data_IF_165273611131
#
_entry.id   IF_165273611131
#
_cell.length_a   1.000
_cell.length_b   1.000
_cell.length_c   1.000
_cell.angle_alpha   90.00
_cell.angle_beta   90.00
_cell.angle_gamma   90.00
#
_symmetry.space_group_name_H-M   'P 1'
#
loop_
_entity.id
_entity.type
_entity.pdbx_description
1 polymer ?
#
# COMPACT_ATOMS: atom_id res chain seq x y z
N UNK A 1 3.56 -22.08 -17.03
CA UNK A 1 2.86 -21.62 -15.79
C UNK A 1 2.24 -20.04 -15.88
N UNK A 2 1.33 -19.58 -16.43
CA UNK A 2 1.34 -18.33 -16.45
C UNK A 2 0.79 -18.05 -14.58
N UNK A 3 1.25 -16.74 -14.50
CA UNK A 3 0.78 -16.27 -13.47
C UNK A 3 -0.68 -16.03 -13.43
N UNK A 4 -1.49 -15.87 -13.64
CA UNK A 4 -2.65 -15.89 -14.15
C UNK A 4 -3.69 -17.16 -13.49
N UNK A 5 -2.91 -18.69 -13.92
CA UNK A 5 -3.47 -19.46 -13.96
C UNK A 5 -3.50 -20.08 -12.01
N UNK A 6 -2.65 -19.28 -11.56
CA UNK A 6 -1.51 -19.77 -10.29
C UNK A 6 -2.79 -18.67 -9.28
N UNK A 7 -3.09 -17.18 -9.65
CA UNK A 7 -3.81 -16.75 -8.97
C UNK A 7 -4.82 -17.27 -8.90
N UNK A 8 -5.94 -17.42 -10.31
CA UNK A 8 -7.21 -17.77 -10.34
C UNK A 8 -7.48 -19.31 -9.46
N UNK A 9 -5.95 -20.44 -9.22
CA UNK A 9 -6.54 -21.55 -8.88
C UNK A 9 -6.38 -21.39 -7.14
N UNK A 10 -5.56 -20.49 -6.54
CA UNK A 10 -5.72 -19.85 -5.24
C UNK A 10 -7.13 -18.84 -4.93
N UNK A 11 -7.05 -18.42 -5.86
CA UNK A 11 -8.31 -17.27 -5.59
C UNK A 11 -9.97 -17.57 -5.99
N UNK A 12 -9.73 -19.08 -6.10
CA UNK A 12 -10.72 -20.27 -6.47
C UNK A 12 -10.85 -21.16 -4.94
N UNK A 13 -10.02 -21.35 -4.13
CA UNK A 13 -9.93 -22.62 -3.07
C UNK A 13 -11.25 -21.68 -2.08
N UNK A 14 -11.35 -20.41 -1.72
CA UNK A 14 -12.42 -19.98 -0.79
C UNK A 14 -14.40 -20.24 -1.38
N UNK A 15 -13.93 -20.54 -2.88
CA UNK A 15 -15.31 -21.56 -3.59
C UNK A 15 -15.54 -22.70 -3.16
N UNK A 16 -14.44 -23.15 -3.31
CA UNK A 16 -14.36 -24.89 -3.54
C UNK A 16 -14.74 -25.32 -2.43
N UNK A 17 -13.91 -24.56 -1.22
CA UNK A 17 -13.86 -24.88 0.52
C UNK A 17 -15.62 -24.33 0.82
N UNK A 18 -16.53 -23.51 0.04
CA UNK A 18 -17.74 -23.41 -0.06
C UNK A 18 -18.85 -24.33 -0.04
N UNK A 19 -18.96 -23.99 -2.04
CA UNK A 19 -19.46 -25.01 -2.40
C UNK A 19 -18.91 -25.51 -3.95
N UNK A 20 -18.48 -26.65 -3.53
CA UNK A 20 -17.23 -27.58 -4.27
C UNK A 20 -18.25 -27.54 -6.08
N UNK A 21 -19.90 -28.34 -5.96
CA UNK A 21 -19.91 -28.60 -7.01
C UNK A 21 -20.73 -27.32 -7.61
N UNK A 22 -21.28 -26.27 -7.41
CA UNK A 22 -21.95 -25.33 -7.95
C UNK A 22 -20.55 -24.30 -8.39
N UNK A 23 -19.38 -24.86 -7.42
CA UNK A 23 -18.14 -23.86 -8.26
C UNK A 23 -17.85 -24.60 -9.34
N UNK A 24 -17.57 -25.93 -9.26
CA UNK A 24 -17.10 -27.08 -10.59
C UNK A 24 -18.13 -26.72 -11.68
N UNK A 25 -19.40 -26.65 -11.75
CA UNK A 25 -20.61 -26.18 -12.49
C UNK A 25 -19.77 -25.11 -13.10
N UNK A 26 -20.52 -23.71 -12.34
CA UNK A 26 -20.11 -22.60 -13.03
C UNK A 26 -18.71 -22.43 -13.82
N UNK A 27 -17.59 -23.08 -13.37
CA UNK A 27 -16.36 -23.09 -14.23
C UNK A 27 -16.79 -24.05 -15.21
N UNK A 28 -16.80 -24.79 -14.76
CA UNK A 28 -17.55 -25.70 -16.11
C UNK A 28 -18.52 -25.13 -17.47
N UNK A 29 -19.53 -24.21 -17.19
CA UNK A 29 -20.40 -23.37 -18.04
C UNK A 29 -19.31 -22.35 -18.62
N UNK A 30 -18.22 -21.67 -17.49
CA UNK A 30 -17.53 -20.54 -18.24
C UNK A 30 -16.48 -21.44 -19.22
N UNK A 31 -15.93 -22.07 -18.71
CA UNK A 31 -15.38 -22.66 -19.91
C UNK A 31 -15.46 -23.24 -21.36
N UNK A 32 -16.98 -23.40 -21.23
CA UNK A 32 -17.75 -23.60 -22.28
C UNK A 32 -17.99 -22.58 -23.25
N UNK A 33 -18.86 -21.36 -22.10
CA UNK A 33 -19.59 -20.76 -23.30
C UNK A 33 -19.07 -19.32 -22.68
N UNK A 34 -17.80 -19.38 -21.87
CA UNK A 34 -17.36 -17.98 -21.85
C UNK A 34 -16.96 -17.01 -22.69
N UNK A 35 -16.20 -18.48 -23.88
CA UNK A 35 -15.63 -17.53 -25.19
C UNK A 35 -16.68 -16.57 -26.16
N UNK A 36 -18.19 -16.80 -26.10
CA UNK A 36 -18.84 -16.55 -26.86
C UNK A 36 -19.66 -15.26 -26.07
N UNK A 37 -19.11 -14.68 -24.58
CA UNK A 37 -19.84 -13.99 -24.20
C UNK A 37 -18.57 -12.44 -24.57
N UNK A 38 -19.50 -11.66 -24.99
CA UNK A 38 -18.61 -10.59 -25.72
C UNK A 38 -17.74 -9.63 -24.87
N UNK A 39 -17.95 -9.48 -23.54
CA UNK A 39 -17.21 -8.99 -22.53
C UNK A 39 -16.24 -9.73 -21.56
N UNK A 40 -15.94 -11.10 -22.01
CA UNK A 40 -15.57 -12.34 -21.33
C UNK A 40 -14.46 -12.40 -22.39
N UNK A 41 -14.96 -13.17 -23.32
CA UNK A 41 -13.77 -13.82 -23.92
C UNK A 41 -12.75 -13.88 -24.67
N UNK A 42 -12.56 -12.22 -24.72
CA UNK A 42 -11.07 -11.65 -24.70
C UNK A 42 -10.21 -11.88 -23.52
N UNK A 43 -10.73 -12.31 -22.50
CA UNK A 43 -9.91 -12.19 -21.22
C UNK A 43 -9.15 -13.56 -20.99
N UNK A 44 -8.00 -13.07 -21.07
CA UNK A 44 -6.85 -14.06 -20.79
C UNK A 44 -7.65 -15.53 -19.76
N UNK A 45 -7.88 -15.35 -18.64
CA UNK A 45 -8.85 -16.20 -17.96
C UNK A 45 -9.65 -17.45 -18.24
N UNK A 46 -10.26 -16.63 -19.09
CA UNK A 46 -11.72 -17.04 -20.33
C UNK A 46 -10.88 -18.11 -21.34
N UNK A 47 -9.76 -17.42 -22.17
CA UNK A 47 -8.84 -18.09 -22.95
C UNK A 47 -8.27 -19.58 -22.25
N UNK A 48 -7.79 -19.52 -20.98
CA UNK A 48 -7.19 -20.43 -20.61
C UNK A 48 -8.14 -21.54 -20.54
N UNK A 49 -9.47 -20.66 -19.85
CA UNK A 49 -11.07 -21.78 -19.44
C UNK A 49 -11.10 -22.78 -20.83
N UNK A 50 -11.62 -21.95 -21.71
CA UNK A 50 -11.98 -21.75 -22.94
C UNK A 50 -11.31 -23.54 -23.95
N UNK A 51 -10.06 -23.87 -22.63
CA UNK A 51 -9.35 -24.82 -23.54
C UNK A 51 -9.22 -26.32 -22.83
N UNK A 52 -10.01 -25.70 -21.55
CA UNK A 52 -10.20 -27.40 -20.62
C UNK A 52 -10.95 -28.34 -21.34
N UNK A 53 -10.60 -30.02 -21.02
CA UNK A 53 -10.79 -30.78 -21.99
C UNK A 53 -12.34 -31.38 -21.92
N UNK A 54 -12.53 -31.61 -23.24
CA UNK A 54 -14.09 -32.05 -23.75
C UNK A 54 -15.02 -32.43 -22.81
N UNK A 55 -14.35 -33.69 -21.80
CA UNK A 55 -14.89 -34.10 -20.93
C UNK A 55 -15.86 -33.12 -19.70
N UNK A 56 -14.87 -32.21 -19.65
CA UNK A 56 -15.13 -31.53 -18.35
C UNK A 56 -16.18 -30.64 -18.87
N UNK A 57 -16.25 -30.30 -20.26
CA UNK A 57 -17.13 -29.19 -20.91
C UNK A 57 -17.99 -29.80 -21.27
N UNK A 58 -18.52 -31.12 -21.69
CA UNK A 58 -19.43 -31.97 -22.01
C UNK A 58 -20.75 -32.10 -21.91
N UNK A 59 -21.94 -31.86 -22.44
CA UNK A 59 -23.54 -32.10 -21.97
C UNK A 59 -23.58 -33.11 -20.77
N UNK A 60 -23.11 -34.15 -21.04
CA UNK A 60 -23.00 -35.38 -19.64
C UNK A 60 -22.28 -34.72 -18.70
N UNK A 61 -20.95 -34.11 -18.57
CA UNK A 61 -20.26 -33.27 -17.18
C UNK A 61 -20.79 -32.44 -16.60
N UNK A 62 -21.77 -31.29 -17.68
CA UNK A 62 -22.58 -30.10 -17.09
C UNK A 62 -23.59 -30.75 -16.40
N UNK A 63 -24.74 -31.80 -17.36
CA UNK A 63 -25.83 -31.85 -16.75
C UNK A 63 -25.33 -33.15 -15.02
N UNK A 64 -24.35 -33.92 -14.96
CA UNK A 64 -24.02 -34.34 -13.68
C UNK A 64 -23.59 -32.96 -12.81
N UNK A 65 -22.57 -32.19 -12.97
CA UNK A 65 -22.25 -31.23 -12.21
C UNK A 65 -23.79 -30.70 -11.73
N UNK A 66 -24.34 -30.09 -13.00
CA UNK A 66 -25.64 -29.03 -12.37
C UNK A 66 -26.34 -29.82 -11.26
N UNK A 67 -26.58 -31.29 -11.79
CA UNK A 67 -27.43 -32.07 -10.74
C UNK A 67 -27.42 -32.31 -9.59
N UNK A 68 -25.51 -32.50 -9.45
CA UNK A 68 -24.69 -32.01 -7.97
C UNK A 68 -24.62 -31.15 -7.23
N UNK A 69 -25.04 -30.08 -8.19
CA UNK A 69 -25.03 -28.06 -7.17
C UNK A 69 -26.53 -27.93 -7.26
N UNK A 70 -27.80 -28.62 -7.77
CA UNK A 70 -28.33 -28.60 -7.27
C UNK A 70 -28.68 -29.83 -5.83
N UNK A 71 -28.33 -30.71 -5.94
CA UNK A 71 -28.25 -31.19 -4.65
C UNK A 71 -27.40 -30.51 -3.42
N UNK A 72 -26.30 -29.93 -3.80
CA UNK A 72 -25.43 -29.44 -2.71
C UNK A 72 -26.60 -28.18 -2.39
N UNK A 73 -27.21 -27.48 -3.25
CA UNK A 73 -28.11 -26.22 -2.80
C UNK A 73 -29.20 -26.68 -2.06
N UNK A 74 -29.77 -28.08 -2.12
CA UNK A 74 -30.79 -28.18 -1.50
C UNK A 74 -30.35 -28.71 -0.19
N UNK A 75 -29.44 -29.90 0.01
CA UNK A 75 -28.91 -30.13 1.08
C UNK A 75 -28.68 -29.69 2.09
N UNK A 76 -28.17 -28.37 1.85
CA UNK A 76 -28.08 -27.05 2.44
C UNK A 76 -29.40 -26.17 3.35
N UNK A 77 -31.03 -26.85 2.98
CA UNK A 77 -32.00 -26.57 3.46
C UNK A 77 -32.15 -27.70 4.24
N UNK A 78 -32.26 -29.20 4.45
CA UNK A 78 -32.45 -30.11 5.50
C UNK A 78 -31.49 -30.28 6.04
N UNK A 79 -31.44 -30.02 7.44
CA UNK A 79 -30.90 -30.72 8.53
C UNK A 79 -30.13 -32.26 8.46
N UNK A 80 -30.91 -33.04 8.47
CA UNK A 80 -30.37 -34.38 8.07
C UNK A 80 -29.42 -34.84 7.33
N UNK A 81 -29.53 -33.97 6.07
CA UNK A 81 -28.40 -34.40 4.52
C UNK A 81 -27.63 -33.75 5.30
N UNK A 82 -27.79 -32.54 5.44
CA UNK A 82 -26.47 -31.50 6.46
C UNK A 82 -25.27 -32.42 7.44
N UNK A 83 -25.86 -32.95 7.87
CA UNK A 83 -24.96 -34.11 8.77
C UNK A 83 -24.42 -35.23 8.49
N UNK A 84 -25.40 -35.93 7.14
CA UNK A 84 -24.43 -36.77 6.19
C UNK A 84 -23.50 -36.36 5.76
N UNK A 85 -23.75 -35.20 5.45
CA UNK A 85 -22.63 -34.54 4.20
C UNK A 85 -21.48 -34.13 5.34
N UNK A 86 -21.80 -34.18 5.91
CA UNK A 86 -20.42 -33.17 7.25
C UNK A 86 -19.18 -34.12 7.40
N UNK A 87 -19.48 -35.31 7.14
CA UNK A 87 -18.65 -36.78 7.51
C UNK A 87 -17.41 -36.72 6.77
N UNK A 88 -17.92 -36.86 5.17
CA UNK A 88 -17.30 -36.71 4.06
C UNK A 88 -17.05 -35.07 3.09
N UNK A 89 -17.48 -34.05 3.36
CA UNK A 89 -17.46 -32.65 3.12
C UNK A 89 -16.21 -32.09 2.95
N UNK A 90 -14.76 -32.08 4.23
CA UNK A 90 -13.86 -32.04 3.85
C UNK A 90 -12.55 -32.42 2.52
N UNK A 91 -13.30 -33.80 2.53
CA UNK A 91 -12.39 -34.81 1.44
C UNK A 91 -13.09 -34.68 0.11
N UNK A 92 -14.13 -34.42 0.37
CA UNK A 92 -15.20 -34.64 -1.32
C UNK A 92 -15.05 -33.13 -1.65
N UNK A 93 -14.69 -32.23 -1.34
CA UNK A 93 -14.46 -30.83 -1.38
C UNK A 93 -13.26 -30.40 -2.33
N UNK A 94 -12.00 -30.75 -1.43
CA UNK A 94 -11.02 -31.05 -2.21
C UNK A 94 -10.32 -31.96 -3.14
N UNK A 95 -11.25 -32.78 -3.17
CA UNK A 95 -11.53 -33.68 -4.26
C UNK A 95 -11.69 -33.38 -5.69
N UNK A 96 -13.03 -32.74 -5.29
CA UNK A 96 -13.50 -31.91 -6.44
C UNK A 96 -12.94 -30.64 -6.99
N UNK A 97 -11.58 -30.00 -5.84
CA UNK A 97 -11.21 -28.92 -6.14
C UNK A 97 -9.95 -29.36 -7.04
N UNK A 98 -9.54 -30.39 -6.62
CA UNK A 98 -7.97 -31.33 -7.26
C UNK A 98 -8.21 -31.36 -9.01
N UNK A 99 -9.28 -32.23 -8.82
CA UNK A 99 -10.60 -32.43 -10.59
C UNK A 99 -10.53 -31.23 -11.02
N UNK A 100 -11.17 -30.48 -10.37
CA UNK A 100 -11.20 -28.76 -11.18
C UNK A 100 -10.04 -28.28 -11.68
N UNK A 101 -8.81 -28.48 -10.90
CA UNK A 101 -7.82 -27.69 -11.22
C UNK A 101 -6.89 -28.53 -12.50
N UNK A 102 -7.05 -29.73 -12.20
CA UNK A 102 -5.91 -30.70 -13.35
C UNK A 102 -6.75 -30.65 -14.37
N UNK A 103 -8.19 -30.15 -14.46
CA UNK A 103 -9.13 -29.95 -15.61
C UNK A 103 -8.58 -28.50 -16.32
N UNK A 104 -8.47 -27.55 -15.55
CA UNK A 104 -8.20 -26.61 -16.06
C UNK A 104 -6.39 -26.08 -16.34
N UNK A 105 -5.51 -26.76 -15.74
CA UNK A 105 -4.61 -26.75 -16.18
C UNK A 105 -4.05 -27.37 -17.41
N UNK A 106 -4.52 -27.94 -18.07
CA UNK A 106 -4.15 -29.54 -18.78
C UNK A 106 -3.58 -29.11 -20.11
N UNK A 107 -3.94 -28.43 -20.94
CA UNK A 107 -3.03 -28.02 -22.43
C UNK A 107 -1.67 -27.32 -22.72
N UNK A 108 -1.49 -26.45 -21.68
CA UNK A 108 0.67 -25.71 -21.74
C UNK A 108 0.91 -26.68 -20.93
N UNK A 109 0.39 -27.58 -19.82
CA UNK A 109 1.31 -28.01 -18.81
C UNK A 109 2.05 -29.07 -19.41
N UNK A 110 1.51 -29.65 -20.24
CA UNK A 110 2.66 -30.96 -20.83
C UNK A 110 3.67 -30.61 -21.36
N UNK A 111 4.09 -29.19 -21.86
CA UNK A 111 5.54 -28.57 -22.26
C UNK A 111 5.98 -28.39 -20.87
N UNK A 112 5.60 -27.64 -20.05
CA UNK A 112 6.58 -27.12 -18.83
C UNK A 112 6.43 -28.32 -18.05
N UNK A 113 5.53 -29.71 -17.60
CA UNK A 113 6.53 -30.70 -17.15
C UNK A 113 7.05 -31.45 -17.61
N UNK A 114 7.49 -31.60 -18.69
CA UNK A 114 8.05 -32.29 -19.60
C UNK A 114 9.69 -31.50 -19.42
N UNK A 115 9.69 -30.50 -19.04
CA UNK A 115 10.85 -29.29 -18.72
C UNK A 115 11.24 -29.61 -17.71
N UNK A 116 9.95 -30.01 -16.40
CA UNK A 116 10.52 -30.27 -14.85
C UNK A 116 10.69 -31.29 -14.43
N UNK A 117 9.98 -32.37 -14.93
CA UNK A 117 10.16 -33.72 -14.58
C UNK A 117 11.77 -33.94 -14.89
N UNK A 118 12.44 -33.16 -15.52
CA UNK A 118 13.94 -33.66 -15.55
C UNK A 118 14.64 -32.94 -14.53
N UNK A 119 14.07 -32.39 -13.46
CA UNK A 119 14.85 -31.98 -12.06
C UNK A 119 13.80 -32.41 -10.98
N UNK A 120 13.38 -33.73 -11.19
CA UNK A 120 12.47 -34.67 -10.45
C UNK A 120 11.92 -34.12 -9.13
N UNK A 121 11.11 -32.60 -9.35
CA UNK A 121 10.07 -32.39 -8.11
C UNK A 121 8.81 -32.16 -8.83
N UNK A 122 8.04 -33.00 -8.62
CA UNK A 122 6.78 -32.43 -8.63
C UNK A 122 5.84 -31.94 -9.19
N UNK A 123 5.37 -32.51 -10.52
CA UNK A 123 4.32 -31.54 -11.52
C UNK A 123 2.96 -31.61 -10.61
N UNK A 124 2.70 -32.24 -9.38
CA UNK A 124 1.75 -32.47 -8.91
C UNK A 124 1.72 -31.57 -7.47
N UNK A 125 2.89 -30.79 -7.14
CA UNK A 125 2.62 -30.06 -6.24
C UNK A 125 1.46 -28.81 -6.04
N UNK A 126 0.97 -28.27 -6.83
CA UNK A 126 0.37 -27.26 -7.67
C UNK A 126 -1.24 -27.84 -7.08
N UNK A 127 -1.50 -28.95 -7.72
CA UNK A 127 -2.58 -29.36 -7.65
C UNK A 127 -3.00 -29.92 -6.33
N UNK A 128 -2.26 -30.33 -5.76
CA UNK A 128 -2.34 -30.67 -4.43
C UNK A 128 -2.20 -29.13 -3.38
N UNK A 129 -1.43 -28.51 -4.07
CA UNK A 129 -1.55 -27.29 -2.75
C UNK A 129 -2.92 -26.32 -3.00
N UNK A 130 -3.66 -26.79 -4.25
CA UNK A 130 -5.02 -25.80 -4.06
C UNK A 130 -5.83 -26.92 -3.33
N UNK A 131 -5.93 -28.36 -3.43
CA UNK A 131 -6.30 -29.66 -2.86
C UNK A 131 -6.07 -29.31 -1.40
N UNK A 132 -5.24 -28.90 -0.81
CA UNK A 132 -4.99 -28.75 0.29
C UNK A 132 -5.02 -27.70 1.03
N UNK A 133 -5.35 -26.07 0.55
CA UNK A 133 -5.50 -25.26 0.67
C UNK A 133 -7.40 -25.27 0.95
N UNK A 134 -7.86 -25.76 -0.17
CA UNK A 134 -9.55 -25.90 -0.02
C UNK A 134 -9.91 -26.92 1.47
N UNK A 135 -8.85 -27.87 1.76
CA UNK A 135 -9.44 -28.63 2.57
C UNK A 135 -8.88 -27.62 4.21
N UNK A 136 -8.05 -27.14 4.03
CA UNK A 136 -7.51 -26.05 5.27
C UNK A 136 -8.69 -25.33 5.44
N UNK A 137 -9.08 -24.76 4.43
CA UNK A 137 -10.43 -23.58 4.66
C UNK A 137 -11.64 -24.04 4.64
N UNK A 138 -11.99 -25.38 4.13
CA UNK A 138 -13.27 -26.18 4.55
C UNK A 138 -12.89 -27.08 6.01
N UNK A 139 -11.87 -27.42 6.65
CA UNK A 139 -11.85 -27.44 8.32
C UNK A 139 -12.18 -25.94 9.12
N UNK A 140 -11.39 -24.71 8.43
CA UNK A 140 -11.68 -23.91 9.03
C UNK A 140 -13.30 -23.02 9.21
N UNK A 141 -13.71 -23.60 8.06
CA UNK A 141 -15.12 -23.23 7.83
C UNK A 141 -16.02 -23.97 9.00
N UNK A 142 -15.44 -25.40 8.93
CA UNK A 142 -16.62 -26.13 9.37
C UNK A 142 -16.60 -26.00 11.10
N UNK A 143 -15.31 -25.30 11.75
CA UNK A 143 -15.04 -24.55 12.71
C UNK A 143 -16.07 -23.53 13.29
N UNK A 144 -15.95 -22.75 12.47
CA UNK A 144 -17.01 -21.11 12.37
C UNK A 144 -18.68 -21.24 12.59
N UNK A 145 -19.17 -22.05 11.63
CA UNK A 145 -20.46 -22.93 11.30
C UNK A 145 -20.52 -23.64 12.80
N UNK A 146 -19.33 -24.46 13.00
CA UNK A 146 -20.68 -25.77 14.31
C UNK A 146 -20.77 -24.24 15.53
N UNK A 147 -19.36 -23.38 16.23
CA UNK A 147 -19.40 -22.40 17.15
C UNK A 147 -20.85 -21.34 16.44
N UNK A 148 -21.17 -21.39 15.27
CA UNK A 148 -22.75 -20.49 15.27
C UNK A 148 -24.05 -21.39 15.18
N UNK A 149 -24.18 -22.83 14.77
CA UNK A 149 -25.01 -23.55 15.05
C UNK A 149 -25.00 -23.50 16.99
N UNK A 150 -24.12 -23.98 17.63
CA UNK A 150 -24.02 -23.92 19.21
C UNK A 150 -24.62 -22.50 19.86
N UNK A 151 -24.63 -21.19 18.78
CA UNK A 151 -25.25 -19.91 19.21
C UNK A 151 -26.53 -19.86 18.55
N UNK A 152 -26.85 -20.11 17.63
CA UNK A 152 -27.96 -20.25 16.51
C UNK A 152 -28.62 -21.31 15.91
N UNK A 153 -29.04 -23.01 16.93
CA UNK A 153 -29.39 -23.86 16.35
C UNK A 153 -30.32 -24.23 15.77
N UNK A 154 -31.56 -23.22 16.08
CA UNK A 154 -32.75 -23.65 15.14
C UNK A 154 -32.52 -22.16 14.24
N UNK A 155 -31.84 -21.44 13.93
CA UNK A 155 -31.32 -20.37 13.07
C UNK A 155 -32.54 -19.05 13.12
N UNK A 156 -33.32 -19.23 14.29
CA UNK A 156 -34.45 -18.32 15.13
C UNK A 156 -33.73 -17.10 15.20
N UNK A 157 -32.55 -16.95 14.73
CA UNK A 157 -31.67 -15.27 14.23
C UNK A 157 -31.36 -15.14 12.51
N UNK A 158 -31.68 -16.26 12.23
CA UNK A 158 -31.19 -16.04 10.91
C UNK A 158 -29.96 -16.10 10.82
N UNK A 159 -28.84 -16.49 11.03
CA UNK A 159 -27.36 -16.25 11.28
C UNK A 159 -26.86 -17.40 9.79
N UNK A 160 -27.30 -19.00 10.17
CA UNK A 160 -26.85 -19.55 9.14
C UNK A 160 -27.87 -19.39 8.03
N UNK A 161 -29.34 -18.93 7.68
CA UNK A 161 -29.63 -18.30 6.83
C UNK A 161 -28.35 -17.29 5.65
N UNK A 162 -28.51 -16.06 6.27
CA UNK A 162 -27.43 -14.97 6.05
C UNK A 162 -26.05 -15.65 5.68
N UNK A 163 -25.36 -16.50 5.94
CA UNK A 163 -24.27 -17.19 6.05
C UNK A 163 -24.44 -18.15 4.79
N UNK A 164 -25.15 -19.32 4.78
CA UNK A 164 -25.82 -20.05 3.21
C UNK A 164 -26.00 -18.74 2.35
N UNK A 165 -26.71 -17.54 2.45
CA UNK A 165 -27.54 -16.67 1.17
C UNK A 165 -25.30 -15.87 0.53
N UNK A 166 -24.79 -15.50 1.54
CA UNK A 166 -23.22 -15.12 1.63
C UNK A 166 -22.30 -16.14 0.80
N UNK A 167 -22.55 -16.91 1.32
CA UNK A 167 -21.54 -18.32 0.66
C UNK A 167 -22.10 -18.59 -1.26
N UNK A 168 -23.39 -18.62 -1.32
CA UNK A 168 -23.83 -18.54 -2.54
C UNK A 168 -23.51 -17.95 -3.91
N UNK A 169 -23.76 -16.41 -2.98
CA UNK A 169 -23.61 -14.97 -3.58
C UNK A 169 -22.01 -15.27 -3.57
N UNK A 170 -21.18 -15.34 -3.23
CA UNK A 170 -19.53 -15.45 -2.87
C UNK A 170 -19.26 -16.75 -3.93
N UNK A 171 -19.60 -17.88 -4.66
CA UNK A 171 -19.50 -18.83 -5.24
C UNK A 171 -19.93 -18.42 -6.77
N UNK A 172 -20.73 -17.85 -6.45
CA UNK A 172 -20.97 -17.47 -8.23
C UNK A 172 -20.55 -15.96 -8.44
N UNK A 173 -21.22 -14.60 -7.35
CA UNK A 173 -20.33 -13.55 -7.92
C UNK A 173 -18.70 -13.50 -8.02
N UNK A 174 -18.43 -14.38 -7.07
CA UNK A 174 -16.63 -14.28 -7.13
C UNK A 174 -15.97 -14.74 -8.19
N UNK A 175 -16.47 -15.26 -9.14
CA UNK A 175 -15.89 -15.49 -10.62
C UNK A 175 -15.47 -14.24 -10.86
N UNK A 176 -16.92 -13.98 -11.20
CA UNK A 176 -16.84 -12.49 -11.99
C UNK A 176 -16.57 -11.09 -11.11
N UNK A 177 -15.85 -11.18 -10.01
CA UNK A 177 -14.70 -10.30 -9.03
C UNK A 177 -13.36 -10.61 -9.28
N UNK A 178 -13.18 -12.09 -9.44
CA UNK A 178 -11.81 -11.97 -10.16
C UNK A 178 -11.23 -11.06 -11.24
N UNK A 179 -12.70 -11.14 -12.46
CA UNK A 179 -12.22 -10.44 -13.41
C UNK A 179 -12.70 -8.97 -13.14
N UNK A 180 -13.80 -8.07 -12.59
CA UNK A 180 -14.22 -6.91 -12.10
C UNK A 180 -12.88 -6.29 -11.07
N UNK A 181 -12.47 -7.20 -10.20
CA UNK A 181 -11.38 -6.75 -9.41
C UNK A 181 -10.33 -5.84 -9.30
N UNK A 182 -9.55 -6.54 -10.77
CA UNK A 182 -8.47 -5.91 -11.64
C UNK A 182 -8.68 -4.58 -12.35
N UNK A 183 -10.10 -4.86 -13.09
CA UNK A 183 -10.73 -2.99 -13.63
C UNK A 183 -11.06 -2.26 -12.42
N UNK A 184 -11.74 -2.74 -11.34
CA UNK A 184 -11.84 -1.87 -10.20
C UNK A 184 -10.88 -1.16 -9.87
N UNK A 185 -9.69 -1.83 -9.00
CA UNK A 185 -8.75 -1.26 -8.88
C UNK A 185 -7.74 -0.21 -9.73
N UNK A 186 -7.64 -0.57 -10.83
CA UNK A 186 -7.39 0.48 -11.87
C UNK A 186 -7.73 1.47 -12.00
N UNK A 187 -9.57 1.75 -12.41
CA UNK A 187 -10.38 2.38 -11.99
C UNK A 187 -10.08 3.17 -10.40
N UNK A 188 -9.76 3.20 -9.56
CA UNK A 188 -9.66 3.43 -8.38
C UNK A 188 -8.06 4.30 -8.20
N UNK A 189 -7.58 3.44 -9.16
CA UNK A 189 -6.09 3.86 -9.22
C UNK A 189 -5.65 5.01 -10.09
N UNK A 190 -6.49 5.34 -10.75
CA UNK A 190 -6.44 6.10 -12.45
C UNK A 190 -7.55 7.66 -11.36
N UNK A 191 -8.71 7.47 -10.52
CA UNK A 191 -9.16 8.19 -10.15
C UNK A 191 -8.47 8.67 -8.81
N UNK A 192 -6.92 8.21 -8.33
CA UNK A 192 -6.79 8.54 -6.76
C UNK A 192 -5.72 9.54 -7.56
N UNK A 193 -4.65 9.06 -8.71
CA UNK A 193 -4.10 9.45 -9.57
C UNK A 193 -4.30 10.99 -9.83
N UNK A 194 -5.70 11.05 -10.49
CA UNK A 194 -6.14 11.90 -10.79
C UNK A 194 -6.64 12.90 -9.59
N UNK A 195 -7.26 12.86 -8.36
CA UNK A 195 -7.39 13.63 -7.25
C UNK A 195 -5.94 14.17 -6.82
N UNK A 196 -4.76 13.43 -7.23
CA UNK A 196 -3.65 13.89 -6.76
C UNK A 196 -3.04 15.25 -7.12
N UNK A 197 -3.55 15.09 -8.95
CA UNK A 197 -2.74 15.83 -9.79
C UNK A 197 -3.96 17.04 -9.80
N UNK A 198 -4.88 16.97 -9.78
CA UNK A 198 -6.07 17.81 -9.72
C UNK A 198 -5.50 18.77 -7.93
N UNK A 199 -5.52 18.33 -7.42
CA UNK A 199 -4.70 18.81 -5.71
C UNK A 199 -3.53 19.65 -5.99
N UNK A 200 -2.50 18.73 -6.39
CA UNK A 200 -1.22 19.55 -6.80
C UNK A 200 -1.59 21.22 -7.63
N UNK A 201 -2.34 20.34 -8.50
CA UNK A 201 -2.22 21.68 -10.20
C UNK A 201 -3.33 23.12 -8.89
N UNK A 202 -4.32 22.73 -8.35
CA UNK A 202 -4.70 23.66 -7.31
C UNK A 202 -4.00 24.27 -6.53
N UNK A 203 -2.73 23.66 -5.54
CA UNK A 203 -2.29 23.99 -4.73
C UNK A 203 -0.90 25.09 -5.08
N UNK A 204 -0.56 24.55 -6.39
CA UNK A 204 0.30 25.54 -7.61
C UNK A 204 -0.71 26.86 -7.85
N UNK A 205 -1.48 26.73 -8.12
CA UNK A 205 -2.61 28.01 -8.51
C UNK A 205 -2.91 28.93 -7.37
N UNK A 206 -2.84 28.32 -5.99
CA UNK A 206 -3.33 29.12 -5.00
C UNK A 206 -2.08 29.92 -4.20
N UNK A 207 -1.02 29.26 -4.50
CA UNK A 207 0.66 29.23 -4.33
C UNK A 207 0.60 31.11 -5.27
N UNK A 208 0.57 30.85 -6.29
CA UNK A 208 0.33 32.33 -7.28
C UNK A 208 -0.13 32.97 -7.21
N UNK A 209 -1.60 32.78 -6.67
CA UNK A 209 -2.68 33.85 -6.34
C UNK A 209 -2.40 34.27 -4.90
N UNK A 210 -1.59 33.58 -4.41
CA UNK A 210 -1.07 34.50 -2.66
C UNK A 210 -0.13 34.96 -2.71
N UNK A 211 0.61 35.40 -4.05
CA UNK A 211 2.22 36.51 -3.98
C UNK A 211 1.47 37.75 -3.74
N UNK A 212 2.09 38.77 -2.85
CA UNK A 212 2.14 40.07 -3.03
C UNK A 212 3.12 40.82 -3.39
N UNK A 213 2.79 42.26 -3.96
CA UNK A 213 3.75 42.96 -4.53
C UNK A 213 5.08 43.42 -3.27
N UNK A 214 5.92 43.65 -3.95
CA UNK A 214 7.11 44.19 -2.58
C UNK A 214 6.94 46.41 -2.72
N UNK A 215 7.11 46.03 -1.69
CA UNK A 215 6.71 47.27 -1.26
C UNK A 215 8.19 48.89 -2.09
N UNK A 216 8.72 48.02 -2.19
CA UNK A 216 10.30 48.91 -3.29
C UNK A 216 10.12 49.20 -4.67
N UNK A 217 9.68 47.74 -5.24
CA UNK A 217 9.75 47.62 -6.83
C UNK A 217 8.95 46.79 -7.62
N UNK A 218 7.74 46.68 -6.97
CA UNK A 218 6.34 46.66 -7.26
C UNK A 218 6.61 44.88 -7.40
N UNK A 219 7.71 44.26 -7.52
CA UNK A 219 7.73 42.73 -8.31
C UNK A 219 6.61 41.94 -7.30
N UNK A 220 5.71 40.84 -7.83
CA UNK A 220 5.00 39.93 -7.06
C UNK A 220 5.90 38.78 -6.40
N UNK A 221 6.07 39.11 -4.71
CA UNK A 221 6.89 38.19 -4.06
C UNK A 221 5.64 37.13 -3.28
N UNK A 222 7.04 36.35 -2.95
CA UNK A 222 5.68 35.12 -1.70
C UNK A 222 5.44 35.42 -0.35
N UNK A 223 4.31 35.72 0.48
CA UNK A 223 4.57 36.51 1.38
C UNK A 223 4.89 35.78 2.65
N UNK A 224 5.70 34.72 2.43
CA UNK A 224 6.82 34.20 3.50
C UNK A 224 8.33 34.53 3.42
N UNK A 225 8.39 35.15 2.26
CA UNK A 225 9.68 35.71 1.73
C UNK A 225 10.38 36.29 2.66
N UNK A 226 11.48 36.27 3.01
CA UNK A 226 12.40 37.42 4.14
C UNK A 226 13.24 38.55 3.21
N UNK A 227 13.18 38.36 2.01
CA UNK A 227 13.53 39.23 1.37
C UNK A 227 12.91 39.52 -0.90
N UNK A 228 13.02 40.10 -1.39
CA UNK A 228 12.62 40.21 -2.54
C UNK A 228 13.36 39.63 -2.85
N UNK A 229 13.14 38.34 -4.22
CA UNK A 229 14.11 38.54 -5.15
C UNK A 229 14.69 39.31 -6.51
N UNK A 230 13.59 40.12 -6.95
CA UNK A 230 14.61 40.98 -7.28
C UNK A 230 14.97 42.01 -6.86
N UNK A 231 14.94 43.40 -5.94
CA UNK A 231 15.71 44.31 -5.46
C UNK A 231 16.08 43.70 -4.66
N UNK A 232 16.25 42.39 -4.08
CA UNK A 232 16.97 41.93 -2.78
C UNK A 232 16.47 42.76 -1.35
N UNK A 233 15.01 44.37 -1.33
CA UNK A 233 14.79 45.14 -0.29
C UNK A 233 13.93 43.78 0.87
N UNK A 234 14.50 43.88 2.28
CA UNK A 234 14.00 43.12 3.07
C UNK A 234 12.29 43.17 3.45
N UNK A 235 11.35 42.16 3.78
CA UNK A 235 10.54 42.00 3.76
C UNK A 235 9.71 42.37 5.34
N UNK A 236 9.37 43.40 5.03
CA UNK A 236 8.67 44.18 6.74
C UNK A 236 8.34 43.24 7.85
N UNK A 237 7.65 42.31 7.01
CA UNK A 237 6.46 41.38 8.42
C UNK A 237 6.42 40.07 7.44
N UNK A 238 7.28 39.18 7.28
CA UNK A 238 7.61 37.95 6.70
C UNK A 238 6.35 37.01 7.22
N UNK A 239 5.22 36.32 6.52
CA UNK A 239 4.58 35.23 7.04
C UNK A 239 4.91 33.74 7.14
N UNK A 240 4.37 33.58 8.59
CA UNK A 240 4.91 31.75 8.87
C UNK A 240 4.90 30.91 7.16
N UNK A 241 5.60 29.75 7.69
CA UNK A 241 5.34 28.94 6.63
C UNK A 241 4.82 27.83 7.44
N UNK A 242 4.04 26.97 6.84
CA UNK A 242 3.21 25.94 7.02
C UNK A 242 3.95 24.71 6.59
N UNK A 243 3.31 23.93 7.33
CA UNK A 243 3.58 22.69 7.63
C UNK A 243 3.91 21.64 5.90
N UNK A 244 3.24 22.17 4.91
CA UNK A 244 3.20 21.96 3.63
C UNK A 244 3.83 23.04 2.78
N UNK A 245 4.56 23.84 3.24
CA UNK A 245 5.36 25.19 2.53
C UNK A 245 4.11 26.14 2.21
N UNK A 246 2.97 26.44 2.36
CA UNK A 246 1.91 27.39 2.71
C UNK A 246 2.37 28.52 3.36
N UNK A 247 1.89 29.95 3.04
CA UNK A 247 2.11 31.12 3.86
C UNK A 247 0.93 30.58 5.16
N UNK A 248 0.82 30.89 6.31
CA UNK A 248 0.20 31.29 7.01
C UNK A 248 -0.25 32.59 7.57
N UNK A 249 -1.13 32.54 8.09
CA UNK A 249 -1.68 34.28 8.25
C UNK A 249 -0.88 35.24 9.06
N UNK A 250 -0.07 34.63 10.37
CA UNK A 250 0.78 35.04 10.98
C UNK A 250 2.10 35.40 10.58
N UNK A 251 2.53 37.25 10.86
CA UNK A 251 3.82 37.09 11.21
C UNK A 251 4.77 36.28 11.61
N UNK A 252 6.40 36.09 11.00
CA UNK A 252 7.28 35.51 11.75
C UNK A 252 7.79 36.23 13.13
N UNK A 253 7.61 35.63 13.98
CA UNK A 253 8.34 36.85 15.06
C UNK A 253 9.97 37.06 15.23
N UNK A 254 10.45 35.83 14.43
CA UNK A 254 12.05 35.92 14.21
C UNK A 254 12.42 35.22 13.12
N UNK A 255 13.23 36.03 12.08
CA UNK A 255 13.53 36.19 10.79
C UNK A 255 14.55 35.12 10.93
N UNK A 256 15.48 34.95 12.07
CA UNK A 256 16.49 33.99 11.65
C UNK A 256 16.13 32.77 11.79
N UNK A 257 15.18 32.36 12.86
CA UNK A 257 14.61 31.00 12.44
C UNK A 257 13.64 30.52 11.73
N UNK A 258 13.10 31.59 10.74
CA UNK A 258 12.33 31.56 9.76
C UNK A 258 13.11 30.76 8.69
N UNK A 259 14.35 31.28 8.74
CA UNK A 259 15.27 31.09 6.95
C UNK A 259 15.15 29.31 7.70
N UNK A 260 15.53 28.62 8.73
CA UNK A 260 15.35 27.41 8.63
C UNK A 260 14.58 26.52 8.22
N UNK A 261 13.09 27.42 9.02
CA UNK A 261 11.80 26.56 8.47
C UNK A 261 11.52 26.76 7.23
N UNK A 262 12.00 27.94 6.27
CA UNK A 262 11.97 27.73 5.06
C UNK A 262 12.99 26.62 4.37
N UNK A 263 13.93 26.62 4.59
CA UNK A 263 15.07 24.96 4.24
C UNK A 263 14.54 23.88 4.83
N UNK A 264 14.32 23.75 5.66
CA UNK A 264 12.71 22.39 6.39
C UNK A 264 12.07 22.53 5.30
N UNK A 265 11.34 22.97 4.89
CA UNK A 265 10.40 22.73 3.71
C UNK A 265 10.58 22.55 2.34
N UNK A 266 12.03 22.63 2.27
CA UNK A 266 12.46 22.81 0.83
C UNK A 266 12.45 24.30 -0.09
N UNK A 267 12.65 25.28 1.00
CA UNK A 267 12.08 26.69 0.16
C UNK A 267 13.58 27.30 0.26
N UNK A 268 14.29 28.00 -0.79
CA UNK A 268 15.24 29.36 -0.62
C UNK A 268 14.81 30.14 1.01
N UNK A 269 16.21 29.81 1.41
CA UNK A 269 16.23 31.00 2.50
C UNK A 269 15.65 32.40 2.87
N UNK A 270 15.75 32.91 1.56
CA UNK A 270 15.35 34.27 1.03
C UNK A 270 14.02 34.60 0.28
N UNK A 271 14.32 34.22 -0.96
CA UNK A 271 12.81 34.47 -1.86
C UNK A 271 11.75 33.51 -1.44
N UNK A 272 11.63 32.54 -0.72
CA UNK A 272 10.83 31.37 -0.65
C UNK A 272 10.30 30.35 -1.76
N UNK A 273 11.12 30.48 -2.93
CA UNK A 273 11.05 29.67 -3.68
C UNK A 273 11.03 28.10 -3.74
N UNK A 274 10.40 27.28 -4.57
CA UNK A 274 10.83 26.08 -4.11
C UNK A 274 12.01 25.26 -4.62
N UNK A 275 12.95 24.89 -3.68
CA UNK A 275 14.40 24.31 -4.13
C UNK A 275 14.09 22.50 -4.96
N UNK A 276 13.95 22.45 -5.72
CA UNK A 276 13.59 21.20 -6.71
C UNK A 276 14.93 20.04 -6.51
N UNK A 277 16.40 20.40 -6.36
CA UNK A 277 17.05 19.76 -6.33
C UNK A 277 17.21 18.63 -5.02
N UNK A 278 17.90 17.99 -4.52
CA UNK A 278 17.92 16.25 -3.56
C UNK A 278 19.68 16.76 -3.02
N UNK A 279 19.80 18.32 -2.90
CA UNK A 279 20.97 18.53 -2.60
C UNK A 279 21.15 19.37 -1.70
N UNK A 280 21.88 19.27 -0.22
CA UNK A 280 22.23 20.22 0.10
C UNK A 280 22.66 21.69 0.41
N UNK A 281 24.00 21.34 -0.77
CA UNK A 281 23.91 22.56 -0.99
C UNK A 281 23.54 22.76 -2.77
N UNK A 282 22.38 23.51 -2.90
CA UNK A 282 21.72 24.15 -3.88
C UNK A 282 21.90 25.68 -4.03
N UNK A 283 21.83 26.12 -5.68
CA UNK A 283 22.13 27.47 -5.92
C UNK A 283 19.70 27.61 -6.27
N UNK A 284 19.07 28.90 -5.45
CA UNK A 284 17.92 29.16 -5.61
C UNK A 284 18.22 29.63 -7.32
N UNK A 285 16.98 28.88 -8.14
CA UNK A 285 16.88 29.44 -10.03
C UNK A 285 16.15 30.67 -9.82
N UNK A 286 15.51 31.13 -8.81
CA UNK A 286 14.98 32.73 -8.22
C UNK A 286 15.71 33.76 -8.60
N UNK A 287 16.47 33.65 -7.05
CA UNK A 287 17.42 34.87 -6.23
C UNK A 287 18.80 34.53 -6.38
N UNK A 288 19.54 33.28 -7.20
CA UNK A 288 20.85 32.79 -6.75
C UNK A 288 21.15 32.70 -5.44
N UNK A 289 20.76 32.80 -4.45
CA UNK A 289 20.92 32.35 -3.29
C UNK A 289 21.50 31.19 -2.89
N UNK A 290 22.52 30.20 -1.87
CA UNK A 290 23.01 29.43 -1.70
C UNK A 290 22.09 28.89 -0.64
N UNK A 291 21.80 27.51 -0.29
CA UNK A 291 20.72 27.14 0.61
C UNK A 291 21.80 27.07 1.90
N UNK A 292 22.59 26.18 1.94
CA UNK A 292 24.02 26.32 2.77
C UNK A 292 25.31 27.00 2.33
N UNK A 293 25.65 27.97 2.90
CA UNK A 293 26.87 28.79 2.41
C UNK A 293 28.09 27.74 2.77
N UNK A 294 28.22 27.50 4.05
CA UNK A 294 29.04 26.65 4.58
C UNK A 294 28.47 25.32 5.68
N UNK A 295 29.83 24.55 6.00
CA UNK A 295 29.44 23.71 7.12
C UNK A 295 28.40 24.41 8.25
N UNK A 296 29.10 25.38 8.80
CA UNK A 296 28.97 25.35 10.26
C UNK A 296 27.35 26.00 9.90
N UNK A 297 27.10 26.50 8.90
CA UNK A 297 25.88 27.13 9.03
C UNK A 297 24.86 25.28 8.85
N UNK A 298 25.18 24.80 8.05
CA UNK A 298 24.01 23.14 7.90
C UNK A 298 24.42 23.00 9.44
N UNK A 299 25.43 23.01 10.25
CA UNK A 299 25.34 21.82 11.53
C UNK A 299 24.41 23.31 12.20
N UNK A 300 24.45 24.90 12.44
CA UNK A 300 23.30 25.61 13.09
C UNK A 300 22.20 24.99 12.72
N UNK A 301 21.81 23.99 11.67
CA UNK A 301 20.64 24.11 11.14
C UNK A 301 19.68 22.70 11.67
N UNK A 302 21.33 21.67 11.95
CA UNK A 302 20.97 20.17 12.42
C UNK A 302 20.70 20.51 14.03
N UNK A 303 21.38 21.51 14.13
CA UNK A 303 21.08 21.99 16.44
C UNK A 303 20.04 22.90 15.97
N UNK A 304 19.20 23.32 14.92
CA UNK A 304 17.81 23.98 15.58
C UNK A 304 17.12 22.80 15.57
N UNK A 305 16.99 21.63 14.60
CA UNK A 305 16.23 20.49 14.54
C UNK A 305 16.49 19.71 16.05
N UNK A 306 17.40 19.69 16.26
CA UNK A 306 17.39 18.44 17.46
C UNK A 306 16.88 19.72 19.02
N UNK A 307 16.87 20.25 19.03
CA UNK A 307 16.02 21.11 19.78
C UNK A 307 14.45 21.08 20.20
N UNK A 308 13.86 21.12 18.60
CA UNK A 308 12.89 20.11 18.37
C UNK A 308 12.21 18.88 18.77
N UNK A 309 13.15 18.27 18.74
CA UNK A 309 13.21 16.87 19.24
C UNK A 309 12.59 16.25 20.85
N UNK A 310 12.71 16.75 21.73
CA UNK A 310 12.06 16.44 22.99
C UNK A 310 10.50 16.96 22.73
N UNK A 311 10.08 17.90 22.12
CA UNK A 311 9.17 18.93 22.15
C UNK A 311 8.13 17.71 21.30
N UNK A 312 8.61 17.17 20.48
CA UNK A 312 8.22 16.35 19.28
C UNK A 312 7.68 14.83 19.71
N UNK A 313 8.92 14.24 20.72
CA UNK A 313 8.70 13.33 21.74
C UNK A 313 7.58 13.08 22.55
N UNK A 314 7.65 14.17 23.35
CA UNK A 314 6.23 14.07 24.14
C UNK A 314 5.37 14.31 23.24
N UNK A 315 4.85 14.91 22.83
CA UNK A 315 4.00 14.67 21.74
C UNK A 315 3.17 13.21 21.08
N UNK A 316 4.90 13.02 20.75
CA UNK A 316 4.50 11.67 20.07
C UNK A 316 4.12 10.37 20.99
N UNK A 317 4.50 10.75 22.75
CA UNK A 317 4.31 9.83 23.52
C UNK A 317 2.84 9.87 23.96
N UNK A 318 2.13 11.03 24.25
CA UNK A 318 0.75 11.38 24.26
C UNK A 318 -0.01 10.48 23.37
N UNK A 319 0.06 10.90 22.10
CA UNK A 319 -0.53 10.69 20.92
C UNK A 319 -0.47 8.80 21.32
N UNK A 320 0.53 8.57 21.39
CA UNK A 320 0.59 6.69 21.48
C UNK A 320 0.30 6.06 22.95
N UNK A 321 -0.07 7.20 23.34
CA UNK A 321 -1.24 6.44 25.01
C UNK A 321 -2.52 6.00 24.51
N UNK A 322 -3.05 6.07 23.11
CA UNK A 322 -4.39 6.02 22.70
C UNK A 322 -3.33 4.40 21.98
N UNK A 323 -3.95 3.32 22.25
CA UNK A 323 -3.65 2.48 21.67
C UNK A 323 -4.48 2.11 20.06
N UNK A 324 -3.60 1.35 19.47
CA UNK A 324 -3.88 1.63 18.17
C UNK A 324 -4.43 3.08 17.02
N UNK A 325 -5.02 3.46 17.58
CA UNK A 325 -5.40 4.81 16.98
C UNK A 325 -4.53 6.01 17.18
N UNK A 326 -3.40 6.05 18.57
CA UNK A 326 -2.18 7.10 18.31
C UNK A 326 -1.48 6.83 17.79
N UNK A 327 -1.29 5.41 16.34
CA UNK A 327 0.32 5.03 16.36
C UNK A 327 0.24 6.09 14.89
N UNK A 328 -0.76 6.06 13.91
CA UNK A 328 -1.02 6.81 13.10
C UNK A 328 -1.03 7.92 13.13
N UNK A 329 -1.72 8.95 13.66
CA UNK A 329 -1.48 10.67 14.03
C UNK A 329 0.08 11.22 13.83
N UNK A 330 0.55 10.12 15.42
CA UNK A 330 1.74 10.04 15.79
C UNK A 330 2.66 10.06 15.07
N UNK A 331 2.22 9.25 13.86
CA UNK A 331 3.83 8.51 12.74
C UNK A 331 3.69 10.09 11.70
N UNK A 332 2.43 10.21 11.33
CA UNK A 332 2.27 11.43 10.42
C UNK A 332 2.69 12.31 11.18
N UNK A 333 2.53 12.83 12.32
CA UNK A 333 3.20 14.15 12.90
C UNK A 333 4.46 14.19 13.10
N UNK A 334 5.52 13.21 13.48
CA UNK A 334 7.11 13.21 13.56
C UNK A 334 7.56 13.43 12.15
N UNK A 335 6.62 12.93 11.33
CA UNK A 335 7.23 12.56 9.87
C UNK A 335 7.40 14.07 9.26
N UNK A 336 6.08 14.46 9.50
CA UNK A 336 5.76 15.86 8.60
C UNK A 336 7.19 17.11 9.65
N UNK A 337 6.97 17.01 11.00
CA UNK A 337 7.43 17.74 11.69
C UNK A 337 9.36 17.68 11.85
N UNK A 338 9.69 16.51 11.83
CA UNK A 338 11.04 15.99 11.41
C UNK A 338 11.67 15.33 10.57
N UNK A 339 11.15 14.24 10.22
CA UNK A 339 11.72 13.68 8.61
C UNK A 339 11.87 14.54 7.34
N UNK A 340 10.42 15.00 7.63
CA UNK A 340 10.49 16.25 5.87
C UNK A 340 11.69 16.39 5.34
N UNK A 341 12.23 17.29 6.46
CA UNK A 341 12.95 18.51 6.75
C UNK A 341 14.37 17.89 6.26
N UNK A 342 14.58 16.67 6.86
CA UNK A 342 15.97 15.71 6.58
C UNK A 342 16.07 15.22 5.54
N UNK A 343 15.01 14.33 5.14
CA UNK A 343 14.98 13.05 4.06
C UNK A 343 14.70 14.37 2.96
N UNK A 344 14.04 15.60 2.84
CA UNK A 344 13.93 16.41 1.46
C UNK A 344 15.21 16.17 1.15
N UNK A 345 16.59 16.43 1.73
CA UNK A 345 17.74 16.34 0.84
C UNK A 345 18.27 15.30 0.46
N UNK A 346 17.90 13.79 0.60
CA UNK A 346 18.59 12.64 0.60
C UNK A 346 17.66 11.88 -1.03
N UNK A 347 18.65 11.39 -1.60
CA UNK A 347 18.66 11.68 -3.37
C UNK A 347 17.59 10.13 -3.47
N UNK A 348 16.88 9.12 -4.33
CA UNK A 348 15.82 8.04 -4.35
C UNK A 348 17.04 6.45 -3.97
N UNK A 349 17.67 6.80 -5.33
CA UNK A 349 18.52 5.80 -5.56
C UNK A 349 19.80 5.24 -3.99
N UNK A 350 20.25 6.17 -3.10
CA UNK A 350 20.67 5.90 -2.14
C UNK A 350 19.47 6.03 -0.74
N UNK A 351 18.81 6.27 -0.99
CA UNK A 351 17.66 6.43 -0.18
C UNK A 351 17.23 5.40 -0.15
N UNK A 352 17.18 4.09 -0.83
CA UNK A 352 17.08 2.78 -0.60
C UNK A 352 17.53 1.89 0.24
N UNK A 353 18.59 1.91 0.74
CA UNK A 353 19.67 1.26 1.49
C UNK A 353 19.09 1.88 3.29
N UNK A 354 18.48 2.98 3.82
CA UNK A 354 18.28 4.06 4.57
C UNK A 354 17.19 3.45 4.42
N UNK A 355 15.56 3.78 3.50
CA UNK A 355 15.05 2.99 3.76
C UNK A 355 14.68 1.70 4.14
N UNK A 356 15.27 0.23 4.23
CA UNK A 356 15.02 -0.63 4.45
C UNK A 356 15.52 -1.00 5.76
N UNK A 357 16.67 0.22 6.38
CA UNK A 357 17.25 -0.37 7.27
C UNK A 357 15.97 0.80 8.20
N UNK A 358 15.56 1.41 8.21
CA UNK A 358 14.24 2.21 8.66
C UNK A 358 13.38 0.89 8.87
N UNK A 359 12.98 0.18 8.08
CA UNK A 359 11.93 -0.72 7.78
C UNK A 359 12.60 -1.87 8.76
N UNK A 360 13.01 -2.81 8.39
CA UNK A 360 13.43 -3.26 9.66
C UNK A 360 13.31 -2.91 11.08
N UNK A 361 13.95 -1.72 11.25
CA UNK A 361 14.34 -1.30 12.83
C UNK A 361 12.61 -0.54 12.90
N UNK A 362 11.80 -0.47 12.37
CA UNK A 362 10.62 -0.07 12.58
C UNK A 362 9.51 -1.26 12.94
N UNK A 363 10.07 -2.35 12.21
CA UNK A 363 8.93 -3.89 12.05
C UNK A 363 9.70 -4.49 13.51
N UNK A 364 10.95 -4.45 14.02
CA UNK A 364 11.14 -4.67 15.00
C UNK A 364 10.79 -3.48 16.49
N UNK A 365 10.97 -2.93 16.43
CA UNK A 365 9.92 -1.84 17.43
C UNK A 365 8.48 -2.20 17.60
N UNK A 366 7.59 -2.33 16.28
CA UNK A 366 6.30 -2.46 15.80
C UNK A 366 6.10 -3.75 16.61
N UNK A 367 7.11 -4.99 16.47
CA UNK A 367 6.94 -6.35 17.39
C UNK A 367 6.94 -6.36 18.84
N UNK A 368 7.34 -5.45 19.27
CA UNK A 368 7.10 -5.09 21.15
C UNK A 368 5.64 -4.63 21.43
N UNK A 369 4.76 -4.37 20.44
CA UNK A 369 3.41 -3.87 20.80
C UNK A 369 2.47 -4.47 21.33
N UNK A 370 2.98 -5.64 21.60
CA UNK A 370 1.89 -6.78 22.47
C UNK A 370 2.17 -5.97 23.74
N UNK A 371 3.16 -6.07 24.11
CA UNK A 371 3.77 -5.42 25.93
C UNK A 371 2.50 -4.43 26.34
N UNK A 372 2.03 -4.73 27.51
CA UNK A 372 1.05 -3.41 28.29
C UNK A 372 2.07 -2.90 28.12
N UNK A 373 1.68 -1.98 28.19
CA UNK A 373 2.63 -0.31 28.65
C UNK A 373 3.59 0.20 27.86
N UNK A 374 4.50 -0.93 27.14
CA UNK A 374 5.20 -0.54 25.98
C UNK A 374 5.09 0.33 24.82
N UNK A 375 3.19 -0.12 24.51
CA UNK A 375 2.75 0.55 23.18
C UNK A 375 3.13 2.29 23.51
N UNK A 376 3.05 2.71 24.89
CA UNK A 376 3.50 4.65 24.60
C UNK A 376 4.57 4.78 23.81
N UNK A 377 5.34 4.11 24.40
CA UNK A 377 7.04 4.27 24.06
C UNK A 377 7.48 4.24 22.37
N UNK A 378 6.53 2.87 22.16
CA UNK A 378 6.75 3.05 20.12
C UNK A 378 6.69 4.15 19.52
N UNK A 379 5.79 4.81 19.34
CA UNK A 379 6.12 6.16 18.26
C UNK A 379 7.16 7.04 18.94
N UNK A 380 7.49 7.34 20.23
CA UNK A 380 9.21 7.56 20.50
C UNK A 380 10.04 7.53 19.85
N UNK A 381 10.18 6.02 20.21
CA UNK A 381 11.34 5.28 19.88
C UNK A 381 11.43 5.48 18.35
N UNK A 382 10.02 5.00 17.58
CA UNK A 382 10.35 5.53 15.99
C UNK A 382 10.43 6.50 15.72
N UNK A 383 10.55 7.68 16.01
CA UNK A 383 10.67 9.41 16.04
C UNK A 383 12.00 9.80 16.32
N UNK A 384 12.58 8.71 17.64
CA UNK A 384 14.05 8.74 17.63
C UNK A 384 14.67 8.38 16.65
N UNK A 385 15.38 6.55 16.51
CA UNK A 385 15.57 5.64 15.55
C UNK A 385 15.67 6.94 14.25
N UNK A 386 14.43 7.23 14.10
CA UNK A 386 14.38 7.54 12.34
C UNK A 386 14.34 8.88 11.77
N UNK A 387 15.00 9.38 13.20
CA UNK A 387 15.66 10.91 13.21
C UNK A 387 17.18 10.67 12.83
N UNK A 388 17.73 10.18 13.72
CA UNK A 388 18.86 9.76 13.76
C UNK A 388 19.95 9.05 12.70
N UNK A 389 19.30 8.09 12.21
CA UNK A 389 19.44 7.24 10.99
C UNK A 389 19.44 8.49 9.98
N UNK A 390 18.15 9.26 9.55
CA UNK A 390 18.13 10.05 8.80
C UNK A 390 19.56 11.26 8.30
N UNK A 391 19.55 11.40 10.07
CA UNK A 391 20.73 12.99 10.06
C UNK A 391 21.95 12.25 10.19
N UNK A 392 22.18 11.07 10.73
CA UNK A 392 23.29 10.31 10.07
C UNK A 392 23.87 10.16 8.97
N UNK A 393 22.76 9.84 8.05
CA UNK A 393 23.00 9.99 6.61
C UNK A 393 22.86 11.26 6.40
N UNK A 394 22.23 11.83 6.74
CA UNK A 394 22.36 13.23 5.59
C UNK A 394 23.74 13.90 6.12
N UNK A 395 24.51 13.91 7.32
CA UNK A 395 25.50 15.16 8.16
C UNK A 395 26.81 14.22 7.10
N UNK A 396 26.75 12.90 7.18
CA UNK A 396 27.67 12.23 5.61
C UNK A 396 27.56 12.47 4.50
N UNK A 397 26.50 13.12 3.76
CA UNK A 397 26.42 14.04 2.71
C UNK A 397 26.80 15.24 2.53
N UNK A 398 26.33 16.12 3.68
CA UNK A 398 27.21 17.61 3.47
C UNK A 398 28.56 17.40 4.18
N UNK A 399 29.11 16.90 4.61
CA UNK A 399 30.15 16.66 4.45
C UNK A 399 31.35 16.37 2.88
N UNK A 400 30.62 15.39 2.33
CA UNK A 400 31.23 15.06 0.93
C UNK A 400 31.07 16.47 -0.26
N UNK A 401 29.46 16.80 0.09
CA UNK A 401 29.06 18.33 -0.74
C UNK A 401 29.88 19.38 -0.66
N UNK A 402 30.34 19.31 1.02
CA UNK A 402 31.00 20.74 1.17
C UNK A 402 32.84 20.17 0.87
N UNK A 403 33.68 19.24 0.55
CA UNK A 403 34.66 18.86 0.46
C UNK A 403 34.82 18.88 -1.14
N UNK A 404 33.73 18.64 -1.50
CA UNK A 404 34.09 18.66 -3.32
C UNK A 404 33.45 20.11 -3.46
N UNK A 405 33.18 20.94 -2.81
CA UNK A 405 33.52 22.18 -3.09
C UNK A 405 34.47 23.30 -2.47
N UNK A 406 35.12 22.55 -2.05
CA UNK A 406 36.40 23.52 -1.36
C UNK A 406 36.93 23.71 -2.81
N UNK A 407 37.41 24.94 -2.35
CA UNK A 407 38.75 25.28 -4.23
C UNK A 407 39.39 24.29 -3.72
N UNK A 408 40.25 23.77 -4.98
CA UNK A 408 41.20 22.75 -5.04
C UNK A 408 42.42 24.30 -4.96
N UNK A 409 43.14 24.45 -4.25
CA UNK A 409 44.23 24.79 -4.52
C UNK A 409 45.14 24.63 -5.70
N UNK A 410 45.40 25.63 -6.68
CA UNK A 410 46.33 25.56 -7.98
C UNK A 410 47.44 25.01 -7.12
N UNK A 411 48.51 23.93 -7.88
CA UNK A 411 49.71 23.48 -7.26
C UNK A 411 50.32 24.96 -7.89
N UNK A 412 51.17 25.46 -7.43
CA UNK A 412 51.78 26.85 -7.57
C UNK A 412 53.08 26.70 -8.13
#
# INVERSE_FOLDING_TARGET
>A
MTLTSILYTLGSAPMFAARPFLAAFVTALLARFGAHLPWLGEREVIQVLSRAPDWFTSNTALGVLGALAVVEIASAKSAELKAFMADFDALMKSLVALVVSLAVLDPETEKVVTTIDKLGMFSWSFSALAAGTVFGMTMLRNQIVALIDELDGDDDIGLQTLINWIENIWTVMGIFVLVLLPILAVVLSALTALGLYVARKRAERKEEASKTPCTNCGTRILQHATRCHSCGTAVAAPRKVGVFGQPKSDPTPDVALHRFELVARKRCPDCATRLPKRQVRQTCDTCGRITFLSAGEFQSYLAALDQRLPRTLGICFLLSAVPLLGVVPGVIYYRLTMITGVRGYIPPLRGCTTKWIVRFVNWGVIALQPVPLLGATIVPLMCWTNFVIYKRSLSGRATTEFAAAAPKELPA
#
